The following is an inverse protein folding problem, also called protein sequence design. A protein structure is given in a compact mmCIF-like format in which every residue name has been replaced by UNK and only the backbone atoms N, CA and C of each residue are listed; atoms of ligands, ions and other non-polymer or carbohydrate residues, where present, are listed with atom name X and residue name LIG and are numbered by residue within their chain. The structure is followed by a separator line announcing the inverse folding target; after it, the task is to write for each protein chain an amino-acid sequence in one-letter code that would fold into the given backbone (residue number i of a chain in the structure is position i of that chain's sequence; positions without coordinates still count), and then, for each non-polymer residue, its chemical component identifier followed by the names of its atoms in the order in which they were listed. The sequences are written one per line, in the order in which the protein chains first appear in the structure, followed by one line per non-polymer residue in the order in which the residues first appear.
data_IF_113475645510
#
_entry.id   IF_113475645510
#
_cell.length_a   1.000
_cell.length_b   1.000
_cell.length_c   1.000
_cell.angle_alpha   90.00
_cell.angle_beta   90.00
_cell.angle_gamma   90.00
#
_symmetry.space_group_name_H-M   'P 1'
#
loop_
_entity.id
_entity.type
_entity.pdbx_description
1 polymer ?
#
# COMPACT_ATOMS: atom_id res chain seq x y z
N UNK A 1 2.90 -15.51 8.09
CA UNK A 1 4.42 -15.32 8.56
C UNK A 1 5.59 -16.67 7.92
N UNK A 2 4.66 -17.93 8.06
CA UNK A 2 5.69 -19.06 8.18
C UNK A 2 5.71 -19.37 6.13
N UNK A 3 4.78 -18.49 5.76
CA UNK A 3 4.88 -18.64 4.09
C UNK A 3 6.09 -17.05 3.34
N UNK A 4 6.29 -16.45 4.31
CA UNK A 4 7.25 -15.49 4.23
C UNK A 4 6.48 -13.93 4.00
N UNK A 5 5.10 -14.08 4.44
CA UNK A 5 3.66 -12.89 4.27
C UNK A 5 4.07 -11.92 5.59
N UNK A 6 3.83 -10.72 5.77
CA UNK A 6 3.61 -9.86 6.79
C UNK A 6 2.20 -10.21 6.89
N UNK A 7 1.59 -10.37 8.66
CA UNK A 7 0.91 -10.20 9.30
C UNK A 7 0.57 -9.32 9.89
N UNK A 8 -0.65 -8.18 10.12
CA UNK A 8 -0.53 -7.69 10.82
C UNK A 8 -1.87 -8.07 12.07
N UNK A 9 -1.40 -7.69 13.13
CA UNK A 9 -2.69 -8.30 14.17
C UNK A 9 -3.56 -6.88 14.75
N UNK A 10 -4.03 -6.71 15.29
CA UNK A 10 -5.14 -5.69 15.73
C UNK A 10 -6.53 -6.04 16.83
N UNK A 11 -6.65 -5.27 17.19
CA UNK A 11 -8.25 -5.16 17.97
C UNK A 11 -9.15 -4.45 16.94
N UNK A 12 -10.58 -5.57 16.55
CA UNK A 12 -11.02 -5.02 15.46
C UNK A 12 -12.42 -5.06 15.90
N UNK A 13 -13.22 -3.89 15.83
CA UNK A 13 -14.77 -3.82 16.28
C UNK A 13 -15.24 -3.81 17.67
N UNK A 14 -14.05 -3.87 18.69
CA UNK A 14 -14.40 -3.66 19.98
C UNK A 14 -14.11 -1.97 20.29
N UNK A 15 -14.36 -1.02 19.59
CA UNK A 15 -14.34 0.17 20.53
C UNK A 15 -15.67 0.93 19.54
N UNK A 16 -16.92 0.21 19.19
CA UNK A 16 -18.16 1.10 19.05
C UNK A 16 -18.73 1.24 19.97
N UNK A 17 -20.06 2.28 20.44
CA UNK A 17 -21.09 1.85 21.49
C UNK A 17 -22.36 0.84 20.71
N UNK A 18 -22.37 1.21 19.25
CA UNK A 18 -23.27 0.44 18.38
C UNK A 18 -23.36 -1.09 18.78
N UNK A 19 -22.04 -1.58 18.54
CA UNK A 19 -21.71 -2.96 18.80
C UNK A 19 -22.46 -3.75 19.69
N UNK A 20 -22.88 -4.95 19.69
CA UNK A 20 -22.76 -5.47 21.42
C UNK A 20 -21.63 -5.80 21.94
N UNK A 21 -21.63 -5.61 22.91
CA UNK A 21 -20.76 -5.77 23.35
C UNK A 21 -18.95 -5.43 23.61
N UNK A 22 -19.37 -4.02 22.76
CA UNK A 22 -18.54 -2.56 22.58
C UNK A 22 -17.77 -2.33 23.67
N UNK A 23 -16.34 -2.53 23.89
CA UNK A 23 -16.01 -1.78 25.63
C UNK A 23 -14.80 -1.15 25.15
N UNK A 24 -14.27 -1.14 24.39
CA UNK A 24 -12.62 -0.64 24.16
C UNK A 24 -13.31 1.03 23.81
N UNK A 25 -14.20 2.35 24.53
CA UNK A 25 -14.67 3.24 24.47
C UNK A 25 -13.56 4.31 24.64
N UNK A 26 -13.29 5.32 23.83
CA UNK A 26 -12.50 6.33 23.86
C UNK A 26 -13.05 7.61 24.78
N UNK A 27 -14.21 8.20 24.57
CA UNK A 27 -14.43 8.55 24.94
C UNK A 27 -16.13 8.67 26.24
N UNK A 28 -16.41 7.32 26.30
CA UNK A 28 -17.58 6.96 27.04
C UNK A 28 -16.54 5.60 27.79
N UNK A 29 -17.77 5.32 28.93
CA UNK A 29 -17.09 4.51 29.84
C UNK A 29 -16.22 4.69 31.00
N UNK A 30 -15.74 3.82 32.22
CA UNK A 30 -14.98 4.10 33.11
C UNK A 30 -13.80 3.41 32.65
N UNK A 31 -12.69 4.95 32.02
CA UNK A 31 -11.67 4.52 31.26
C UNK A 31 -10.49 4.01 32.26
N UNK A 32 -10.60 3.53 33.71
CA UNK A 32 -9.80 3.44 34.43
C UNK A 32 -9.66 1.71 34.50
N UNK A 33 -11.26 0.62 34.22
CA UNK A 33 -11.55 -0.24 33.86
C UNK A 33 -10.97 -0.72 32.66
N UNK A 34 -10.94 0.07 31.86
CA UNK A 34 -11.41 0.02 30.13
C UNK A 34 -9.25 0.06 29.60
N UNK A 35 -8.42 0.83 30.61
CA UNK A 35 -6.96 0.84 30.29
C UNK A 35 -6.63 -0.55 30.97
N UNK A 36 -7.20 -1.01 31.73
CA UNK A 36 -6.63 -2.24 32.69
C UNK A 36 -7.36 -3.67 32.10
N UNK A 37 -8.48 -3.59 30.96
CA UNK A 37 -8.92 -4.47 30.24
C UNK A 37 -7.77 -5.05 28.87
N UNK A 38 -7.93 -3.64 28.34
CA UNK A 38 -7.12 -2.97 27.33
C UNK A 38 -5.64 -3.90 27.41
N UNK A 39 -5.13 -3.26 28.69
CA UNK A 39 -3.72 -3.58 28.61
C UNK A 39 -3.61 -5.34 28.86
N UNK A 40 -4.11 -5.99 29.43
CA UNK A 40 -4.56 -7.46 29.72
C UNK A 40 -4.81 -8.10 28.66
N UNK A 41 -5.13 -7.49 27.71
CA UNK A 41 -5.37 -8.41 26.11
C UNK A 41 -4.60 -8.12 25.28
N UNK A 42 -3.39 -6.98 25.75
CA UNK A 42 -2.03 -6.54 25.41
C UNK A 42 -0.74 -7.91 25.64
N UNK A 43 -1.10 -8.19 26.95
CA UNK A 43 0.06 -8.65 27.71
C UNK A 43 -0.18 -10.08 27.26
N UNK A 44 -1.77 -10.79 27.00
CA UNK A 44 -1.87 -11.92 26.40
C UNK A 44 -1.08 -12.56 25.03
N UNK A 45 -1.57 -11.08 23.93
CA UNK A 45 -1.38 -11.46 22.57
C UNK A 45 0.49 -11.41 22.82
N UNK A 46 0.97 -10.44 23.18
CA UNK A 46 2.43 -10.16 23.15
C UNK A 46 3.24 -11.38 23.73
N UNK A 47 2.68 -11.83 24.71
CA UNK A 47 3.56 -13.20 25.41
C UNK A 47 3.45 -13.90 24.52
N UNK A 48 1.67 -14.72 23.80
CA UNK A 48 1.55 -15.73 22.73
C UNK A 48 2.65 -15.82 21.95
N UNK A 49 2.74 -14.31 21.27
CA UNK A 49 3.59 -14.24 19.67
C UNK A 49 5.02 -13.46 19.74
N UNK A 50 5.63 -13.36 21.00
CA UNK A 50 6.79 -12.93 21.13
C UNK A 50 8.09 -13.39 20.51
N UNK A 51 7.99 -14.67 20.15
CA UNK A 51 8.82 -15.51 19.50
C UNK A 51 8.62 -15.05 17.76
N UNK A 52 7.68 -15.14 17.71
CA UNK A 52 7.63 -14.84 16.04
C UNK A 52 8.54 -13.58 15.50
N UNK A 53 8.86 -13.26 14.90
CA UNK A 53 9.87 -12.91 14.02
C UNK A 53 9.31 -11.40 13.34
N UNK A 54 10.37 -10.54 12.45
CA UNK A 54 9.65 -9.08 12.13
C UNK A 54 8.59 -9.09 11.50
N UNK A 55 8.32 -10.41 10.65
CA UNK A 55 7.27 -10.34 9.57
C UNK A 55 5.38 -9.96 10.61
N UNK A 56 5.54 -10.48 11.65
CA UNK A 56 4.55 -10.40 12.49
C UNK A 56 4.17 -8.43 13.12
N UNK A 57 3.51 -8.11 12.95
CA UNK A 57 3.72 -6.52 13.36
C UNK A 57 1.63 -6.55 14.54
N UNK A 58 1.86 -5.86 15.14
CA UNK A 58 1.40 -5.47 15.68
C UNK A 58 0.66 -4.20 15.53
N UNK A 59 -1.18 -4.09 15.45
CA UNK A 59 -1.57 -2.77 15.86
C UNK A 59 -2.56 -2.43 16.55
N UNK A 60 -2.51 -1.15 17.58
CA UNK A 60 -2.93 -1.26 18.82
C UNK A 60 -4.53 -1.54 18.95
N UNK A 61 -4.95 -0.75 17.63
CA UNK A 61 -6.36 -0.81 17.60
C UNK A 61 -7.21 -0.08 16.36
N UNK A 62 -7.97 -0.88 15.89
CA UNK A 62 -8.99 -0.23 14.54
C UNK A 62 -9.39 1.31 14.92
N UNK A 63 -10.50 1.55 14.23
CA UNK A 63 -11.13 2.82 14.03
C UNK A 63 -11.84 3.30 15.72
N UNK A 64 -10.93 3.62 16.44
CA UNK A 64 -11.83 4.27 17.32
C UNK A 64 -11.82 5.52 17.73
N UNK A 65 -13.35 5.35 17.84
CA UNK A 65 -13.70 6.90 18.25
C UNK A 65 -15.38 6.72 18.67
N UNK A 66 -15.56 6.26 19.51
CA UNK A 66 -16.67 5.55 20.23
C UNK A 66 -18.40 5.55 19.24
N UNK A 67 -18.32 5.16 17.51
CA UNK A 67 -18.91 5.71 16.81
C UNK A 67 -19.56 6.69 16.85
N UNK A 68 -19.29 7.95 16.72
CA UNK A 68 -19.30 8.92 16.88
C UNK A 68 -18.82 9.71 15.94
N UNK A 69 -19.58 10.20 14.96
CA UNK A 69 -18.47 11.04 13.61
C UNK A 69 -18.83 12.61 14.13
N UNK A 70 -17.51 13.31 13.53
CA UNK A 70 -17.17 14.32 13.90
C UNK A 70 -15.95 14.72 14.78
N UNK A 71 -15.65 15.79 15.49
CA UNK A 71 -14.49 16.09 15.78
C UNK A 71 -14.23 15.73 17.02
N UNK A 72 -12.98 14.72 17.79
CA UNK A 72 -12.76 14.30 18.52
C UNK A 72 -12.87 15.22 19.89
N UNK A 73 -13.20 15.19 21.09
CA UNK A 73 -13.35 15.86 22.42
C UNK A 73 -11.80 15.58 22.42
N UNK A 74 -11.49 16.67 23.59
CA UNK A 74 -9.65 16.49 23.94
C UNK A 74 -9.75 15.55 24.77
N UNK A 75 -10.69 14.98 25.58
CA UNK A 75 -10.34 13.81 26.31
C UNK A 75 -10.55 12.80 25.82
N UNK A 76 -11.51 12.24 24.56
CA UNK A 76 -11.93 11.28 23.71
C UNK A 76 -10.15 10.92 23.27
N UNK A 77 -9.54 12.25 22.75
CA UNK A 77 -8.14 12.25 22.20
C UNK A 77 -7.26 11.42 22.93
N UNK A 78 -7.60 12.24 24.00
CA UNK A 78 -6.36 12.09 25.21
C UNK A 78 -6.21 10.27 25.44
N UNK A 79 -7.30 9.81 25.74
CA UNK A 79 -7.91 8.44 26.18
C UNK A 79 -6.71 7.43 25.03
N UNK A 80 -7.42 7.97 23.81
CA UNK A 80 -6.37 7.28 22.21
C UNK A 80 -4.90 6.91 22.87
N UNK A 81 -4.40 8.45 22.52
CA UNK A 81 -2.92 8.72 23.09
C UNK A 81 -2.81 7.74 24.20
N UNK A 82 -3.54 7.43 25.35
CA UNK A 82 -3.09 6.84 26.61
C UNK A 82 -3.42 5.28 25.84
N UNK A 83 -4.36 4.96 24.93
CA UNK A 83 -4.18 3.17 24.44
C UNK A 83 -2.90 3.05 23.77
N UNK A 84 -2.45 4.18 23.01
CA UNK A 84 -1.30 3.83 22.24
C UNK A 84 0.10 3.78 23.13
N UNK A 85 0.20 4.64 24.38
CA UNK A 85 1.37 4.49 25.27
C UNK A 85 1.17 3.06 25.72
N UNK A 86 -0.09 2.96 26.78
CA UNK A 86 -0.38 0.99 27.19
C UNK A 86 0.19 0.15 26.23
N UNK A 87 -0.35 -0.12 24.81
CA UNK A 87 0.28 -0.73 24.11
C UNK A 87 1.61 -1.00 23.72
N UNK A 88 2.19 -0.01 23.83
CA UNK A 88 3.64 0.21 23.09
C UNK A 88 4.38 0.07 24.37
N UNK A 89 4.50 0.40 25.31
CA UNK A 89 5.07 0.12 26.46
C UNK A 89 4.91 -1.88 26.92
N UNK A 90 3.58 -1.89 26.73
CA UNK A 90 2.85 -3.39 27.32
C UNK A 90 3.68 -4.12 26.24
N UNK A 91 3.56 -4.25 25.09
CA UNK A 91 4.47 -4.69 23.73
C UNK A 91 5.73 -5.61 24.14
N UNK A 92 7.03 -3.83 24.32
CA UNK A 92 7.77 -3.53 24.52
C UNK A 92 8.40 -4.69 25.97
N UNK A 93 7.61 -4.13 26.62
CA UNK A 93 8.07 -4.70 27.91
C UNK A 93 7.99 -6.46 27.98
N UNK A 94 7.30 -7.33 27.23
CA UNK A 94 7.02 -8.49 26.98
C UNK A 94 8.10 -9.54 26.57
N UNK A 95 8.99 -8.88 26.05
CA UNK A 95 10.52 -9.72 25.68
C UNK A 95 10.38 -10.34 24.33
N UNK A 96 11.33 -10.96 24.45
CA UNK A 96 12.04 -11.87 22.91
C UNK A 96 11.75 -10.70 21.52
N UNK A 97 11.21 -11.02 20.72
CA UNK A 97 11.28 -10.24 19.51
C UNK A 97 10.62 -8.89 19.90
N UNK A 98 9.75 -8.96 20.48
CA UNK A 98 8.33 -7.77 20.95
C UNK A 98 9.47 -6.22 21.19
N UNK A 99 10.35 -6.47 21.83
CA UNK A 99 11.59 -5.68 22.14
C UNK A 99 11.57 -4.62 20.98
N UNK A 100 12.00 -5.14 19.48
CA UNK A 100 12.09 -4.66 18.05
C UNK A 100 10.76 -5.05 17.66
N UNK A 101 10.26 -5.43 17.41
CA UNK A 101 8.56 -5.11 16.34
C UNK A 101 8.36 -4.18 16.00
N UNK A 102 7.65 -4.37 15.05
CA UNK A 102 6.91 -3.16 14.41
C UNK A 102 5.58 -2.83 15.36
N UNK A 103 5.31 -1.42 15.48
CA UNK A 103 4.24 -1.49 15.59
C UNK A 103 3.33 -0.68 15.40
N UNK A 104 1.91 -0.53 15.19
CA UNK A 104 1.17 0.29 14.40
C UNK A 104 0.08 0.98 15.04
N UNK A 105 0.18 2.26 14.84
CA UNK A 105 -0.85 3.09 16.41
C UNK A 105 -1.96 3.84 15.28
N UNK A 106 -2.82 3.93 15.63
CA UNK A 106 -4.03 5.08 14.87
C UNK A 106 -4.17 5.74 15.78
N UNK A 107 -4.61 7.14 14.89
CA UNK A 107 -5.32 8.22 15.92
C UNK A 107 -7.07 8.34 15.67
N UNK A 108 -7.63 9.30 16.21
CA UNK A 108 -9.15 9.43 16.11
C UNK A 108 -9.51 8.74 15.23
N UNK A 109 -10.52 7.38 14.56
CA UNK A 109 -11.26 7.07 13.70
C UNK A 109 -10.37 6.71 12.40
N UNK A 110 -8.78 6.09 13.18
CA UNK A 110 -7.75 6.13 11.94
C UNK A 110 -8.13 7.18 10.63
N UNK A 111 -8.67 8.54 10.67
CA UNK A 111 -8.53 9.65 10.03
C UNK A 111 -7.14 10.09 9.77
N UNK A 112 -7.22 10.37 8.52
CA UNK A 112 -5.61 11.22 7.83
C UNK A 112 -5.75 12.90 8.81
N UNK A 113 -6.78 13.20 8.51
CA UNK A 113 -6.99 14.79 9.16
C UNK A 113 -7.39 14.53 10.61
N UNK A 114 -7.92 13.92 11.38
CA UNK A 114 -7.80 13.86 12.78
C UNK A 114 -6.25 13.54 13.08
N UNK A 115 -5.60 12.52 12.56
CA UNK A 115 -3.95 12.61 12.76
C UNK A 115 -3.13 12.92 12.46
N UNK A 116 -3.30 13.95 11.32
CA UNK A 116 -1.91 14.90 11.18
C UNK A 116 -2.53 15.90 10.92
N UNK A 117 -3.40 16.59 11.52
CA UNK A 117 -3.84 18.30 12.21
C UNK A 117 -3.65 18.17 13.80
N UNK A 118 -4.39 19.42 13.68
CA UNK A 118 -4.02 19.82 15.12
C UNK A 118 -5.11 19.53 16.13
N UNK A 119 -5.54 17.79 16.07
CA UNK A 119 -6.89 17.65 16.75
C UNK A 119 -6.54 16.84 18.11
N UNK A 120 -5.35 16.63 18.51
CA UNK A 120 -4.50 15.90 19.82
C UNK A 120 -3.68 14.73 19.64
N UNK A 121 -3.40 14.44 18.13
CA UNK A 121 -3.16 13.32 17.98
C UNK A 121 -1.35 13.45 18.59
N UNK A 122 -0.94 12.55 19.24
CA UNK A 122 0.13 12.90 20.17
C UNK A 122 1.34 11.18 19.26
N UNK A 123 2.51 11.21 19.32
CA UNK A 123 3.26 9.90 19.25
C UNK A 123 3.90 9.73 20.90
N UNK A 124 3.48 7.91 20.99
CA UNK A 124 4.19 7.30 22.18
C UNK A 124 5.29 7.73 22.29
N UNK A 125 6.09 7.36 23.39
CA UNK A 125 7.16 7.32 24.09
C UNK A 125 7.83 5.91 23.85
N UNK A 126 9.17 5.32 23.18
CA UNK A 126 9.14 3.98 23.08
C UNK A 126 10.15 3.61 23.10
N UNK A 127 10.36 4.40 24.86
CA UNK A 127 11.70 3.89 25.96
C UNK A 127 11.88 2.57 25.84
N UNK A 128 11.47 1.75 25.79
CA UNK A 128 12.22 0.47 26.09
C UNK A 128 12.37 -0.59 24.64
N UNK A 129 12.13 0.40 23.77
CA UNK A 129 12.58 0.08 22.55
C UNK A 129 14.13 -0.84 22.62
N UNK A 130 14.42 -1.79 22.48
CA UNK A 130 15.68 -2.16 22.57
C UNK A 130 16.84 -1.77 21.92
N UNK A 131 17.48 -1.65 22.87
CA UNK A 131 19.34 -0.99 22.44
C UNK A 131 19.95 -1.84 20.98
N UNK A 132 19.46 -2.91 20.81
CA UNK A 132 19.81 -3.23 18.86
C UNK A 132 20.02 -2.69 18.29
N UNK A 133 18.41 -1.74 18.34
CA UNK A 133 17.90 -1.32 17.32
C UNK A 133 18.89 0.28 17.34
N UNK A 134 19.67 0.64 15.53
CA UNK A 134 20.35 2.26 15.90
C UNK A 134 19.91 3.17 16.39
N UNK A 135 20.54 4.02 16.92
CA UNK A 135 19.86 5.55 17.52
C UNK A 135 19.11 6.00 16.51
N UNK A 136 17.98 6.61 16.64
CA UNK A 136 17.44 7.41 15.34
C UNK A 136 16.72 6.48 15.02
N UNK A 137 16.27 5.25 14.97
CA UNK A 137 15.36 4.53 14.26
C UNK A 137 14.36 4.31 14.62
N UNK A 138 13.51 4.08 14.09
CA UNK A 138 11.84 4.44 14.55
C UNK A 138 11.66 2.50 14.51
N UNK A 139 10.20 2.27 15.65
CA UNK A 139 10.02 1.12 15.21
C UNK A 139 8.40 0.95 15.79
N UNK A 140 8.12 2.21 15.26
CA UNK A 140 6.79 2.62 15.98
C UNK A 140 6.19 3.30 14.28
N UNK A 141 4.83 2.58 13.64
CA UNK A 141 4.44 3.56 12.17
C UNK A 141 3.14 3.58 12.65
N UNK A 142 2.35 4.70 11.96
CA UNK A 142 1.16 5.62 12.08
C UNK A 142 0.15 4.95 11.38
N UNK A 143 -1.00 4.37 11.59
CA UNK A 143 -2.00 4.00 10.86
C UNK A 143 -3.27 4.79 10.57
N UNK A 144 -3.65 4.71 9.52
CA UNK A 144 -4.91 5.21 9.08
C UNK A 144 -5.77 4.85 7.88
N UNK A 145 -6.92 4.99 7.54
CA UNK A 145 -7.84 4.35 6.56
C UNK A 145 -8.17 5.59 5.59
N UNK A 146 -8.66 5.05 4.38
CA UNK A 146 -8.81 5.88 3.34
C UNK A 146 -10.22 5.55 2.82
N UNK A 147 -11.19 6.47 2.80
CA UNK A 147 -12.27 5.39 1.98
C UNK A 147 -13.25 7.26 1.25
N UNK A 148 -12.48 8.01 1.15
CA UNK A 148 -12.59 9.47 0.38
C UNK A 148 -12.44 9.35 -1.15
N UNK A 149 -13.88 9.83 -1.76
CA UNK A 149 -14.91 10.11 -1.25
C UNK A 149 -15.98 8.98 -0.52
N UNK A 150 -16.08 9.20 0.48
CA UNK A 150 -17.44 7.88 0.75
C UNK A 150 -18.59 7.84 0.32
N UNK A 151 -18.93 8.64 -0.88
CA UNK A 151 -20.50 8.52 -1.37
C UNK A 151 -19.75 7.46 -2.53
N UNK A 152 -18.94 7.89 -3.11
CA UNK A 152 -18.25 6.68 -4.31
C UNK A 152 -17.47 5.01 -3.89
N UNK A 153 -17.01 5.40 -2.47
CA UNK A 153 -16.06 4.55 -1.79
C UNK A 153 -16.98 3.47 -1.08
N UNK A 154 -18.25 4.06 -0.36
CA UNK A 154 -18.82 2.98 1.19
C UNK A 154 -20.44 3.66 0.99
N UNK A 155 -20.92 4.74 0.62
CA UNK A 155 -22.17 4.24 0.81
C UNK A 155 -23.13 3.58 -0.47
N UNK A 156 -23.60 2.92 0.00
CA UNK A 156 -24.60 1.88 -0.67
C UNK A 156 -26.14 2.53 -1.18
N UNK A 157 -25.30 3.36 -2.48
CA UNK A 157 -26.39 3.52 -3.81
C UNK A 157 -25.66 3.73 -4.70
N UNK A 158 -26.85 3.67 -5.86
CA UNK A 158 -26.80 3.90 -7.16
C UNK A 158 -26.11 5.76 -8.04
N UNK A 159 -25.99 6.75 -6.69
CA UNK A 159 -25.87 7.74 -7.21
C UNK A 159 -24.91 8.28 -8.03
N UNK A 160 -23.62 7.85 -6.89
CA UNK A 160 -22.39 8.33 -6.58
C UNK A 160 -21.43 7.20 -7.30
N UNK A 161 -21.58 6.65 -8.54
CA UNK A 161 -20.94 5.29 -8.79
C UNK A 161 -19.59 5.85 -9.90
N UNK A 162 -19.49 7.15 -10.46
CA UNK A 162 -17.77 7.11 -10.91
C UNK A 162 -17.04 8.15 -10.29
N UNK A 163 -15.90 7.84 -10.83
CA UNK A 163 -14.84 8.73 -9.72
C UNK A 163 -13.19 8.60 -10.56
N UNK A 164 -12.99 9.47 -10.75
CA UNK A 164 -11.45 10.02 -11.33
C UNK A 164 -11.64 10.41 -12.88
N UNK A 165 -10.42 10.40 -13.65
CA UNK A 165 -10.41 10.10 -15.12
C UNK A 165 -11.16 9.33 -15.88
N UNK A 166 -11.93 8.27 -15.32
CA UNK A 166 -12.73 7.33 -16.16
C UNK A 166 -14.01 7.22 -16.29
N UNK A 167 -13.76 8.75 -15.20
CA UNK A 167 -15.58 9.23 -15.10
C UNK A 167 -16.16 9.78 -16.74
N UNK A 168 -17.55 9.57 -17.24
CA UNK A 168 -17.68 9.93 -18.13
C UNK A 168 -19.38 10.66 -17.95
N UNK A 169 -19.55 10.97 -16.89
CA UNK A 169 -20.90 11.56 -16.58
C UNK A 169 -20.98 12.23 -14.86
N UNK A 170 -20.43 13.34 -15.18
CA UNK A 170 -20.40 14.14 -14.01
C UNK A 170 -21.45 14.27 -12.87
N UNK A 171 -22.33 13.96 -13.47
CA UNK A 171 -23.62 13.84 -12.25
C UNK A 171 -24.08 12.62 -11.03
N UNK A 172 -23.02 11.65 -11.72
CA UNK A 172 -22.58 10.50 -10.94
C UNK A 172 -20.92 10.20 -10.24
N UNK A 173 -20.74 11.68 -10.31
CA UNK A 173 -19.34 12.00 -9.78
C UNK A 173 -19.36 12.60 -8.30
N UNK A 174 -19.17 12.55 -7.20
CA UNK A 174 -19.01 13.21 -5.67
C UNK A 174 -18.40 14.60 -6.08
N UNK A 175 -18.74 15.56 -5.59
CA UNK A 175 -18.23 17.01 -5.72
C UNK A 175 -16.87 17.12 -4.51
N UNK A 176 -16.72 16.49 -4.22
CA UNK A 176 -15.58 16.10 -2.99
C UNK A 176 -14.37 14.91 -3.49
N UNK A 177 -13.39 14.63 -2.78
CA UNK A 177 -12.36 13.90 -3.03
C UNK A 177 -12.17 13.40 -4.74
N UNK A 178 -11.39 13.94 -5.02
CA UNK A 178 -10.71 14.03 -6.55
C UNK A 178 -9.47 13.46 -6.36
N UNK A 179 -8.93 13.19 -6.94
CA UNK A 179 -7.22 12.68 -7.52
C UNK A 179 -6.79 13.97 -6.76
N UNK A 180 -7.11 15.03 -6.78
CA UNK A 180 -5.96 16.27 -6.38
C UNK A 180 -6.00 16.13 -4.87
N UNK A 181 -7.43 15.82 -4.41
CA UNK A 181 -7.65 15.64 -2.90
C UNK A 181 -6.62 14.30 -2.71
N UNK A 182 -6.78 13.25 -2.87
CA UNK A 182 -6.48 11.95 -3.15
C UNK A 182 -4.84 12.09 -2.62
N UNK A 183 -4.54 12.77 -3.60
CA UNK A 183 -2.31 13.27 -3.09
C UNK A 183 -2.11 14.15 -2.41
N UNK A 184 -3.24 14.96 -1.86
CA UNK A 184 -2.74 15.82 -0.73
C UNK A 184 -3.12 15.49 0.22
N UNK A 185 -3.96 14.51 0.75
CA UNK A 185 -4.16 13.68 1.61
C UNK A 185 -2.81 12.49 1.92
N UNK A 186 -2.26 12.03 1.37
CA UNK A 186 -1.42 11.34 1.04
C UNK A 186 0.07 12.02 1.56
N UNK A 187 0.31 13.22 0.95
CA UNK A 187 1.31 14.13 0.42
C UNK A 187 1.19 14.51 2.46
N UNK A 188 0.27 15.28 3.00
CA UNK A 188 0.24 15.59 4.63
C UNK A 188 0.28 14.11 4.99
N UNK A 189 0.24 12.88 5.40
CA UNK A 189 1.16 12.11 6.08
C UNK A 189 2.23 11.85 5.45
N UNK A 190 2.49 11.88 4.20
CA UNK A 190 4.52 12.05 4.30
C UNK A 190 5.11 12.90 4.60
N UNK A 191 4.35 14.26 4.97
CA UNK A 191 5.29 15.04 5.53
C UNK A 191 4.97 15.31 6.56
N UNK A 192 4.29 14.88 7.61
CA UNK A 192 3.80 14.97 9.03
C UNK A 192 4.74 13.36 9.73
N UNK A 193 4.48 12.61 9.14
CA UNK A 193 5.38 11.26 9.57
C UNK A 193 6.57 10.56 9.25
N UNK A 194 6.18 10.59 7.58
CA UNK A 194 7.22 9.88 6.80
C UNK A 194 8.81 10.38 6.52
N UNK A 195 8.50 11.85 6.72
CA UNK A 195 9.77 12.77 6.34
C UNK A 195 10.51 12.78 7.92
N UNK A 196 9.32 12.45 8.90
CA UNK A 196 10.33 12.51 10.14
C UNK A 196 10.02 11.15 10.73
N UNK A 197 10.62 9.89 9.90
CA UNK A 197 11.13 8.87 10.29
C UNK A 197 10.25 7.87 10.57
N UNK A 198 8.66 8.12 10.77
CA UNK A 198 7.33 6.86 11.23
C UNK A 198 6.80 6.91 9.97
N UNK A 199 7.18 5.65 9.55
CA UNK A 199 6.57 4.95 8.72
C UNK A 199 5.06 4.98 8.70
N UNK A 200 4.09 5.05 7.50
CA UNK A 200 2.58 4.95 7.31
C UNK A 200 2.65 4.13 6.69
N UNK A 201 1.10 3.33 7.45
CA UNK A 201 0.39 2.60 6.70
C UNK A 201 -1.26 2.91 6.51
N UNK A 202 -1.44 2.78 5.26
CA UNK A 202 -3.13 2.87 5.00
C UNK A 202 -3.75 1.52 5.34
N UNK A 203 -3.80 1.03 6.35
CA UNK A 203 -4.45 0.10 6.73
C UNK A 203 -5.50 -0.29 6.31
N UNK A 204 -6.20 0.17 5.82
CA UNK A 204 -7.53 0.16 4.77
C UNK A 204 -8.11 1.05 3.80
N UNK A 205 -8.23 0.46 2.84
CA UNK A 205 -8.33 1.51 1.57
C UNK A 205 -9.35 0.56 0.57
N UNK A 206 -10.09 1.58 -0.21
CA UNK A 206 -10.76 0.81 -1.26
C UNK A 206 -12.10 1.55 -1.89
N UNK A 207 -12.49 0.81 -3.17
CA UNK A 207 -14.32 0.98 -3.08
C UNK A 207 -15.13 0.26 -3.14
N UNK A 208 -16.21 0.03 -2.95
CA UNK A 208 -17.43 -1.03 -3.18
C UNK A 208 -18.49 -0.90 -4.80
N UNK A 209 -18.08 -2.18 -4.90
CA UNK A 209 -18.39 -2.69 -6.07
C UNK A 209 -19.79 -2.04 -6.80
N UNK A 210 -20.00 -1.00 -7.66
CA UNK A 210 -21.51 -0.59 -8.10
C UNK A 210 -21.80 -0.81 -9.58
N UNK A 211 -21.22 -1.54 -10.03
CA UNK A 211 -20.99 -2.21 -11.67
C UNK A 211 -22.34 -2.87 -11.93
N UNK A 212 -23.59 -3.51 -11.41
CA UNK A 212 -24.71 -3.94 -11.47
C UNK A 212 -25.33 -2.60 -11.32
N UNK A 213 -25.01 -1.03 -11.08
CA UNK A 213 -25.88 -0.18 -11.18
C UNK A 213 -25.38 0.81 -12.30
N UNK A 214 -23.81 0.88 -12.94
CA UNK A 214 -23.18 1.47 -13.44
C UNK A 214 -22.40 0.88 -14.46
N UNK A 215 -21.92 0.30 -15.85
CA UNK A 215 -21.28 -0.62 -16.40
C UNK A 215 -19.77 0.25 -15.85
N UNK A 216 -19.89 1.53 -16.20
CA UNK A 216 -18.48 2.61 -15.75
C UNK A 216 -17.97 2.27 -14.56
N UNK A 217 -18.94 1.80 -13.48
CA UNK A 217 -18.28 1.64 -11.95
C UNK A 217 -17.04 0.87 -12.24
N UNK A 218 -16.75 -0.39 -13.32
CA UNK A 218 -15.81 -1.05 -12.83
C UNK A 218 -14.32 -0.70 -13.25
N UNK A 219 -14.36 0.33 -14.62
CA UNK A 219 -13.34 0.92 -14.78
C UNK A 219 -12.89 2.72 -13.87
N UNK A 220 -13.96 2.72 -12.90
CA UNK A 220 -13.16 3.81 -12.17
C UNK A 220 -12.96 3.46 -10.86
N UNK A 221 -13.53 1.91 -10.32
CA UNK A 221 -12.62 1.25 -9.34
C UNK A 221 -11.57 1.08 -9.66
N UNK A 222 -10.92 0.37 -10.75
CA UNK A 222 -9.64 0.49 -11.33
C UNK A 222 -8.96 1.60 -11.22
N UNK A 223 -9.25 2.88 -12.00
CA UNK A 223 -8.51 4.01 -11.69
C UNK A 223 -8.35 4.37 -10.09
N UNK A 224 -9.18 4.43 -8.94
CA UNK A 224 -9.47 4.95 -7.74
C UNK A 224 -8.32 4.05 -6.94
N UNK A 225 -7.57 2.85 -7.45
CA UNK A 225 -6.83 1.78 -6.81
C UNK A 225 -5.31 2.18 -7.85
N UNK A 226 -5.48 2.12 -8.76
CA UNK A 226 -4.15 2.86 -9.20
C UNK A 226 -3.96 3.89 -8.71
N UNK A 227 -4.62 5.06 -8.90
CA UNK A 227 -3.91 6.49 -8.36
C UNK A 227 -3.85 6.31 -6.98
N UNK A 228 -4.40 5.63 -6.16
CA UNK A 228 -3.91 5.45 -4.71
C UNK A 228 -2.93 4.58 -4.32
N UNK A 229 -2.56 3.57 -5.38
CA UNK A 229 -1.68 2.81 -5.16
C UNK A 229 -0.15 3.59 -5.39
N UNK A 230 -0.27 4.46 -7.02
CA UNK A 230 0.46 5.59 -7.42
C UNK A 230 0.94 6.77 -5.99
N UNK A 231 0.23 7.00 -5.62
CA UNK A 231 0.23 8.28 -4.57
C UNK A 231 0.76 7.75 -3.21
N UNK A 232 0.86 6.51 -2.93
CA UNK A 232 0.73 6.00 -1.71
C UNK A 232 2.83 5.24 -2.20
N UNK A 233 2.98 4.94 -3.03
CA UNK A 233 4.33 4.80 -3.83
C UNK A 233 5.20 6.00 -3.80
N UNK A 234 4.43 6.90 -4.56
CA UNK A 234 5.28 8.42 -4.68
C UNK A 234 5.54 9.16 -2.95
N UNK A 235 4.63 9.12 -2.16
CA UNK A 235 4.82 9.70 -0.60
C UNK A 235 5.25 8.32 0.22
N UNK A 236 6.00 7.26 -0.18
CA UNK A 236 6.15 6.15 0.63
C UNK A 236 5.51 5.87 1.71
N UNK A 237 4.39 5.41 1.77
CA UNK A 237 3.29 4.99 2.33
C UNK A 237 2.58 3.21 1.55
N UNK A 238 2.18 2.97 2.49
CA UNK A 238 2.32 1.35 2.39
C UNK A 238 0.40 1.37 2.36
N UNK A 239 0.11 0.92 1.12
CA UNK A 239 -1.07 0.65 1.40
C UNK A 239 -1.60 -0.97 1.40
N UNK A 240 -3.26 -0.81 2.21
CA UNK A 240 -3.82 -2.96 2.53
C UNK A 240 -4.95 -1.90 1.66
N UNK A 241 -5.40 -3.23 0.71
CA UNK A 241 -6.14 -2.91 -0.07
C UNK A 241 -7.93 -3.50 1.22
N UNK A 242 -8.87 -3.07 1.35
CA UNK A 242 -9.74 -3.68 2.42
C UNK A 242 -10.61 -4.67 1.20
N UNK A 243 -10.43 -6.11 1.89
CA UNK A 243 -11.19 -6.97 0.97
C UNK A 243 -12.42 -7.95 2.04
N UNK A 244 -13.57 -7.12 2.15
CA UNK A 244 -14.64 -8.37 3.06
C UNK A 244 -15.23 -9.38 2.91
N UNK A 245 -14.72 -9.90 1.59
CA UNK A 245 -14.73 -11.46 1.23
C UNK A 245 -16.38 -11.26 0.85
N UNK A 246 -16.77 -10.15 0.44
CA UNK A 246 -17.74 -10.03 -0.38
C UNK A 246 -18.07 -9.53 -1.34
N UNK A 247 -18.79 -10.42 -2.16
CA UNK A 247 -18.11 -9.98 -3.67
C UNK A 247 -19.64 -9.59 -4.94
N UNK A 248 -20.64 -9.41 -3.90
CA UNK A 248 -21.68 -8.87 -4.67
C UNK A 248 -21.43 -7.49 -4.81
N UNK A 249 -23.04 -6.96 -5.37
CA UNK A 249 -23.44 -5.91 -4.96
C UNK A 249 -22.67 -4.87 -3.98
N UNK A 250 -22.36 -3.66 -3.93
CA UNK A 250 -21.84 -2.73 -2.71
C UNK A 250 -20.41 -3.56 -1.84
N UNK A 251 -19.55 -4.91 -2.31
CA UNK A 251 -18.94 -5.58 -1.35
C UNK A 251 -17.59 -4.76 -2.08
N UNK A 252 -16.65 -5.12 -1.14
CA UNK A 252 -15.49 -4.85 -1.20
C UNK A 252 -14.59 -6.02 -1.64
N UNK A 253 -15.07 -7.34 -1.76
CA UNK A 253 -14.46 -8.37 -2.15
C UNK A 253 -13.43 -8.07 -3.71
N UNK A 254 -12.89 -8.55 -3.60
CA UNK A 254 -11.16 -8.52 -4.54
C UNK A 254 -11.77 -9.95 -5.19
N UNK A 255 -11.32 -10.97 -4.14
CA UNK A 255 -11.27 -12.73 -4.65
C UNK A 255 -12.21 -13.55 -3.82
N UNK A 256 -12.62 -14.74 -4.63
CA UNK A 256 -13.54 -15.54 -3.97
C UNK A 256 -12.95 -16.34 -3.08
N UNK A 257 -13.29 -16.59 -1.29
CA UNK A 257 -12.46 -17.02 -0.65
C UNK A 257 -12.65 -18.24 -0.55
N UNK A 258 -13.58 -18.90 -1.43
CA UNK A 258 -13.95 -20.55 -1.61
C UNK A 258 -13.26 -21.01 -2.75
N UNK A 259 -13.31 -20.71 -3.65
CA UNK A 259 -12.19 -21.16 -4.91
C UNK A 259 -11.53 -20.76 -5.08
N UNK A 260 -10.64 -19.56 -4.17
CA UNK A 260 -9.47 -19.02 -4.61
C UNK A 260 -8.87 -18.03 -5.56
N UNK A 261 -10.11 -17.48 -6.28
CA UNK A 261 -10.18 -16.67 -7.62
C UNK A 261 -10.15 -15.66 -7.48
N UNK A 262 -9.53 -14.87 -8.08
CA UNK A 262 -9.54 -13.30 -8.43
C UNK A 262 -11.08 -13.24 -9.00
N UNK A 263 -11.57 -12.37 -8.22
CA UNK A 263 -13.09 -11.59 -9.26
C UNK A 263 -13.42 -10.39 -9.58
N UNK A 264 -12.72 -9.79 -9.13
CA UNK A 264 -12.24 -8.06 -9.68
C UNK A 264 -10.99 -7.81 -9.80
N UNK A 265 -10.52 -8.50 -11.27
CA UNK A 265 -9.61 -9.00 -12.08
C UNK A 265 -8.84 -7.53 -12.88
N UNK A 266 -9.54 -6.76 -13.12
CA UNK A 266 -9.37 -4.63 -13.68
C UNK A 266 -8.39 -4.26 -12.03
N UNK A 267 -9.16 -4.67 -10.84
CA UNK A 267 -8.52 -3.69 -9.67
C UNK A 267 -7.01 -4.43 -9.14
N UNK A 268 -7.29 -5.60 -9.35
CA UNK A 268 -5.93 -6.10 -8.92
C UNK A 268 -4.78 -5.88 -10.24
N UNK A 269 -5.18 -5.72 -11.92
CA UNK A 269 -4.17 -5.51 -12.04
C UNK A 269 -3.86 -4.23 -12.28
N UNK A 270 -4.59 -3.12 -11.60
CA UNK A 270 -4.09 -1.43 -11.29
C UNK A 270 -3.29 -1.73 -10.09
N UNK A 271 -3.40 -2.55 -9.08
CA UNK A 271 -2.60 -2.54 -7.65
C UNK A 271 -1.60 -2.69 -8.35
N UNK A 272 -1.35 -3.87 -8.84
CA UNK A 272 0.45 -4.56 -9.21
C UNK A 272 0.73 -3.96 -10.41
N UNK A 273 0.08 -3.38 -11.52
CA UNK A 273 1.41 -2.36 -12.19
C UNK A 273 1.84 -1.30 -11.52
N UNK A 274 1.65 -1.03 -9.98
CA UNK A 274 2.35 -0.10 -9.28
C UNK A 274 3.11 -1.19 -8.56
N UNK A 275 3.01 -2.39 -7.59
CA UNK A 275 3.60 -3.11 -6.46
C UNK A 275 3.70 -3.92 -7.50
N UNK A 276 2.77 -4.63 -8.16
CA UNK A 276 3.70 -5.47 -9.37
C UNK A 276 4.78 -6.14 -9.25
N UNK A 277 5.91 -7.00 -8.93
CA UNK A 277 7.19 -7.48 -9.43
C UNK A 277 7.19 -6.46 -10.33
N UNK A 278 7.83 -5.78 -10.63
CA UNK A 278 8.60 -5.90 -12.39
C UNK A 278 9.99 -7.18 -12.24
N UNK A 279 9.45 -7.82 -11.48
CA UNK A 279 9.99 -9.62 -11.94
C UNK A 279 8.67 -9.40 -13.23
N UNK A 280 9.69 -8.81 -14.42
CA UNK A 280 9.30 -8.57 -15.97
C UNK A 280 9.62 -10.45 -15.81
N UNK A 281 8.69 -11.12 -16.15
CA UNK A 281 9.32 -12.84 -16.79
C UNK A 281 10.60 -12.77 -16.80
N UNK A 282 11.69 -13.50 -16.60
CA UNK A 282 12.94 -13.48 -16.93
C UNK A 282 12.74 -13.86 -18.20
N UNK A 283 13.76 -13.51 -18.91
CA UNK A 283 13.82 -13.38 -20.63
C UNK A 283 14.36 -15.10 -20.75
N UNK A 284 13.10 -15.83 -21.30
CA UNK A 284 13.42 -17.06 -21.51
C UNK A 284 14.21 -17.45 -23.33
N UNK A 285 14.04 -16.05 -23.76
CA UNK A 285 14.28 -15.88 -25.07
C UNK A 285 14.23 -14.31 -25.72
N UNK A 286 15.95 -14.15 -26.47
CA UNK A 286 15.80 -12.96 -27.19
C UNK A 286 15.34 -13.33 -28.75
N UNK A 287 15.11 -12.56 -29.56
CA UNK A 287 14.83 -12.47 -30.69
C UNK A 287 15.24 -11.47 -31.54
N UNK A 288 16.05 -11.18 -32.81
CA UNK A 288 16.34 -10.08 -33.74
C UNK A 288 15.31 -9.85 -34.35
N UNK A 289 15.29 -8.72 -34.97
CA UNK A 289 14.34 -8.02 -36.01
C UNK A 289 15.13 -8.71 -38.00
N UNK A 290 16.69 -8.79 -37.21
CA UNK A 290 17.49 -9.16 -39.00
C UNK A 290 17.93 -10.18 -38.24
N UNK A 291 18.58 -10.90 -39.23
CA UNK A 291 19.83 -12.07 -38.71
C UNK A 291 20.86 -11.63 -39.89
N UNK A 292 21.01 -10.67 -41.18
CA UNK A 292 21.96 -9.99 -41.07
C UNK A 292 21.71 -8.90 -41.83
N UNK A 293 22.97 -7.99 -41.92
CA UNK A 293 22.33 -6.69 -42.76
C UNK A 293 24.04 -6.23 -43.16
N UNK A 294 23.77 -5.01 -44.22
CA UNK A 294 25.20 -4.78 -44.91
C UNK A 294 25.11 -3.48 -44.52
N UNK A 295 25.99 -2.46 -44.17
CA UNK A 295 26.42 -1.41 -43.55
C UNK A 295 27.51 -0.71 -44.78
N UNK A 296 27.46 0.48 -45.35
CA UNK A 296 28.63 0.99 -45.72
C UNK A 296 29.69 1.99 -44.88
N UNK A 297 30.52 1.76 -45.37
CA UNK A 297 31.70 2.72 -44.49
C UNK A 297 30.91 4.03 -44.23
N UNK A 298 30.73 5.04 -43.17
CA UNK A 298 29.93 6.40 -43.91
C UNK A 298 28.78 6.51 -43.71
N UNK A 299 28.13 5.03 -43.95
CA UNK A 299 26.50 5.28 -43.71
C UNK A 299 26.31 5.57 -42.40
N UNK A 300 24.70 6.25 -42.32
CA UNK A 300 24.22 6.43 -40.89
C UNK A 300 24.14 4.90 -40.46
N UNK A 301 24.52 4.99 -38.83
CA UNK A 301 24.25 4.08 -37.91
C UNK A 301 22.84 3.40 -38.11
N UNK A 302 22.68 1.76 -38.52
CA UNK A 302 21.89 1.00 -38.66
C UNK A 302 21.20 0.45 -37.07
N UNK A 303 19.89 0.32 -37.29
CA UNK A 303 19.07 0.14 -35.87
C UNK A 303 18.94 -1.16 -35.98
N UNK A 304 19.33 -2.05 -34.51
CA UNK A 304 18.91 -4.02 -34.73
C UNK A 304 18.27 -3.42 -33.51
N UNK A 305 17.04 -4.62 -33.94
CA UNK A 305 15.82 -4.28 -32.49
C UNK A 305 15.91 -5.67 -31.90
N UNK A 306 15.70 -5.81 -30.51
CA UNK A 306 15.68 -7.18 -30.21
C UNK A 306 14.29 -6.85 -29.28
N UNK A 307 13.07 -8.60 -29.38
CA UNK A 307 12.23 -8.66 -28.74
C UNK A 307 12.31 -9.77 -27.94
N UNK A 308 12.57 -9.53 -26.53
CA UNK A 308 12.35 -10.95 -25.37
C UNK A 308 11.22 -11.64 -25.41
N UNK A 309 11.33 -12.88 -25.03
CA UNK A 309 10.19 -13.53 -24.98
C UNK A 309 10.07 -13.97 -23.30
N UNK A 310 9.08 -13.98 -22.37
CA UNK A 310 8.26 -13.46 -22.97
C UNK A 310 7.81 -11.43 -23.27
N UNK A 311 7.22 -10.76 -24.21
CA UNK A 311 7.55 -9.85 -24.73
C UNK A 311 7.24 -8.45 -23.48
N UNK A 312 6.85 -8.61 -22.52
CA UNK A 312 6.91 -7.95 -20.87
C UNK A 312 8.09 -8.06 -20.21
N UNK A 313 8.97 -9.37 -20.34
CA UNK A 313 10.63 -8.74 -19.58
C UNK A 313 10.85 -7.52 -19.74
N UNK A 314 11.36 -7.03 -18.97
CA UNK A 314 12.56 -5.63 -18.71
C UNK A 314 13.84 -6.25 -18.27
N UNK A 315 13.73 -7.28 -18.87
CA UNK A 315 15.63 -7.55 -18.57
C UNK A 315 16.38 -6.82 -19.98
N UNK A 316 17.61 -6.45 -19.33
CA UNK A 316 18.25 -5.55 -19.65
C UNK A 316 19.33 -6.11 -20.68
N UNK A 317 19.06 -6.06 -22.37
CA UNK A 317 19.71 -6.45 -23.18
C UNK A 317 20.95 -5.51 -23.35
N UNK A 318 21.95 -6.56 -23.53
CA UNK A 318 23.26 -5.90 -23.86
C UNK A 318 23.92 -6.49 -25.00
N UNK A 319 24.22 -5.86 -25.48
CA UNK A 319 25.12 -5.58 -27.39
C UNK A 319 26.18 -5.77 -27.03
N UNK A 320 26.76 -6.80 -28.15
CA UNK A 320 28.43 -6.79 -28.18
C UNK A 320 28.86 -7.23 -29.90
N UNK A 321 29.89 -6.78 -30.13
CA UNK A 321 30.23 -6.92 -31.58
C UNK A 321 31.54 -8.03 -30.99
N UNK A 322 31.40 -9.22 -32.19
CA UNK A 322 32.49 -9.97 -32.05
C UNK A 322 34.15 -9.34 -32.43
N UNK A 323 33.59 -8.33 -33.53
CA UNK A 323 34.93 -7.16 -34.09
C UNK A 323 34.39 -5.89 -34.59
N UNK A 324 34.90 -5.07 -33.07
CA UNK A 324 34.96 -3.53 -33.38
C UNK A 324 35.55 -3.17 -34.39
N UNK A 325 37.05 -3.78 -34.49
CA UNK A 325 37.48 -3.28 -35.84
C UNK A 325 36.83 -2.79 -37.39
N UNK A 326 35.90 -4.16 -36.94
CA UNK A 326 34.98 -4.18 -38.38
C UNK A 326 33.65 -3.35 -38.01
N UNK A 327 33.12 -3.43 -37.10
CA UNK A 327 31.67 -2.82 -36.99
C UNK A 327 31.60 -2.73 -35.24
N UNK A 328 31.05 -1.50 -34.68
CA UNK A 328 30.46 -1.27 -33.54
C UNK A 328 29.14 -1.45 -32.82
N UNK A 329 28.44 -1.93 -31.91
CA UNK A 329 27.30 -1.48 -31.54
C UNK A 329 27.24 -0.95 -29.80
N UNK A 330 26.25 0.36 -30.05
CA UNK A 330 25.96 0.91 -28.71
C UNK A 330 25.00 0.12 -28.07
N UNK A 331 24.59 0.53 -26.61
CA UNK A 331 23.57 -0.12 -25.77
C UNK A 331 22.30 -0.16 -26.22
N UNK A 332 22.01 0.55 -27.42
CA UNK A 332 20.41 1.03 -28.06
C UNK A 332 20.37 -0.09 -29.15
N UNK A 333 21.51 -0.96 -29.61
CA UNK A 333 21.39 -1.39 -30.81
C UNK A 333 21.72 -0.87 -32.02
N UNK A 334 22.53 0.14 -31.65
CA UNK A 334 23.14 1.06 -32.91
C UNK A 334 24.17 0.41 -33.85
N UNK A 335 23.68 0.01 -34.72
CA UNK A 335 25.32 -0.48 -35.61
C UNK A 335 25.90 0.61 -36.31
N UNK A 336 27.10 0.90 -36.29
CA UNK A 336 28.15 1.55 -36.86
C UNK A 336 29.34 0.75 -37.51
N UNK A 337 29.49 0.68 -39.15
CA UNK A 337 30.30 0.31 -40.01
C UNK A 337 31.45 1.03 -39.60
N UNK A 338 33.05 0.19 -39.08
CA UNK A 338 34.33 0.70 -39.07
C UNK A 338 35.41 0.93 -40.03
N UNK A 339 35.62 -0.32 -40.44
CA UNK A 339 36.16 -1.18 -41.58
C UNK A 339 35.70 -2.23 -42.29
N UNK A 340 35.58 -2.42 -43.52
CA UNK A 340 35.74 -3.52 -44.52
C UNK A 340 36.21 -4.41 -43.82
N UNK A 341 34.97 -5.79 -43.75
CA UNK A 341 34.90 -6.64 -43.21
C UNK A 341 33.71 -7.46 -42.96
N UNK A 342 33.54 -8.82 -41.87
CA UNK A 342 32.20 -9.05 -41.68
C UNK A 342 32.29 -9.39 -39.89
N UNK A 343 31.76 -8.90 -39.20
CA UNK A 343 31.79 -9.56 -37.49
C UNK A 343 29.97 -9.89 -37.80
N UNK A 344 29.66 -10.39 -35.90
CA UNK A 344 28.45 -11.12 -35.41
C UNK A 344 28.56 -10.16 -34.42
N UNK A 345 26.98 -9.35 -34.51
CA UNK A 345 26.60 -8.44 -33.06
C UNK A 345 25.50 -9.41 -32.57
N UNK A 346 25.77 -9.64 -31.04
CA UNK A 346 24.93 -10.73 -30.69
C UNK A 346 24.14 -9.49 -29.38
N UNK A 347 22.73 -9.97 -29.18
CA UNK A 347 22.42 -9.28 -28.04
C UNK A 347 21.90 -10.59 -27.06
N UNK A 348 22.29 -10.30 -25.76
CA UNK A 348 21.81 -11.15 -24.77
C UNK A 348 21.25 -10.49 -23.37
N UNK A 349 20.76 -11.10 -23.00
CA UNK A 349 20.27 -10.84 -21.38
C UNK A 349 20.80 -11.39 -20.36
#
# INVERSE_FOLDING_TARGET
VDNGLYAIVNMHGDGYTTVSGGWLLCGNGEQTKIKAKYKACWEQIADTFKNYDEHLIFESMNEEFDGTYGNPSYNAYANINAYNQIFVDTVRKSGGNNDKRWLLIPGWNTNINYTADNYGFEMPSDKYLSSSIPSGQKRIMVSVHYYDPWDFCGTESSTCTQWGEKATNSSKVASWGDESYMASQLKKMNTKFVENGYPVVVGEFGAIDKSAFDSQNAACRADYYEKFCYYSDMYGIIPVAWDNGYNGNYGFGLFDRYSYKVTQQSVINAIMEIYGDSSSATATGIKLDQTSMIINIGDEKKQLNATLTPADSKDKITWKSSDEEVATVNSKGQVTAVNAGTCKITASV
#
